data_IF_480447956112
#
_entry.id   IF_480447956112
#
_cell.length_a   1.000
_cell.length_b   1.000
_cell.length_c   1.000
_cell.angle_alpha   90.00
_cell.angle_beta   90.00
_cell.angle_gamma   90.00
#
_symmetry.space_group_name_H-M   'P 1'
#
loop_
_entity.id
_entity.type
_entity.pdbx_description
1 polymer ?
#
# COMPACT_ATOMS: atom_id res chain seq x y z
N UNK A 1 -12.76 16.14 -46.63
CA UNK A 1 -11.73 16.90 -45.47
C UNK A 1 -13.28 16.98 -44.83
N UNK A 2 -13.42 15.51 -44.44
CA UNK A 2 -14.28 15.28 -43.49
C UNK A 2 -14.54 14.56 -42.11
N UNK A 3 -13.08 13.54 -42.18
CA UNK A 3 -12.44 13.03 -40.82
C UNK A 3 -12.07 13.88 -40.24
N UNK A 4 -11.87 15.45 -39.94
CA UNK A 4 -11.68 16.41 -39.06
C UNK A 4 -12.86 16.81 -38.35
N UNK A 5 -14.12 16.58 -39.01
CA UNK A 5 -15.17 16.66 -38.04
C UNK A 5 -15.43 15.72 -37.54
N UNK A 6 -15.26 14.64 -37.86
CA UNK A 6 -15.35 13.34 -37.02
C UNK A 6 -14.48 13.01 -36.02
N UNK A 7 -13.28 13.41 -36.12
CA UNK A 7 -12.02 13.72 -34.95
C UNK A 7 -11.98 15.14 -33.83
N UNK A 8 -12.76 15.54 -34.41
CA UNK A 8 -12.94 17.15 -33.63
C UNK A 8 -14.00 16.77 -32.46
N UNK A 9 -15.37 16.41 -32.58
CA UNK A 9 -15.80 16.36 -31.57
C UNK A 9 -15.71 15.09 -30.53
N UNK A 10 -14.88 13.85 -31.00
CA UNK A 10 -14.70 12.78 -30.49
C UNK A 10 -13.33 12.95 -29.25
N UNK A 11 -12.25 13.65 -30.09
CA UNK A 11 -10.72 13.96 -29.17
C UNK A 11 -11.88 14.44 -28.10
N UNK A 12 -12.36 16.24 -28.49
CA UNK A 12 -13.22 16.28 -27.06
C UNK A 12 -14.09 15.95 -26.24
N UNK A 13 -14.78 14.62 -26.43
CA UNK A 13 -15.64 13.51 -25.87
C UNK A 13 -14.35 12.83 -24.72
N UNK A 14 -13.52 12.89 -25.31
CA UNK A 14 -12.17 11.93 -24.69
C UNK A 14 -11.67 12.70 -24.13
N UNK A 15 -11.28 13.86 -24.24
CA UNK A 15 -10.93 15.10 -23.38
C UNK A 15 -11.47 14.89 -21.87
N UNK A 16 -13.01 15.25 -22.05
CA UNK A 16 -14.04 15.27 -21.17
C UNK A 16 -14.15 14.03 -20.31
N UNK A 17 -14.36 13.16 -20.90
CA UNK A 17 -14.24 11.82 -20.10
C UNK A 17 -13.15 11.35 -19.11
N UNK A 18 -12.00 12.18 -19.74
CA UNK A 18 -10.39 11.92 -19.04
C UNK A 18 -10.57 13.34 -17.91
N UNK A 19 -10.85 14.08 -18.11
CA UNK A 19 -11.06 15.13 -17.21
C UNK A 19 -12.06 14.74 -16.43
N UNK A 20 -13.10 14.27 -16.33
CA UNK A 20 -14.31 13.56 -15.28
C UNK A 20 -13.78 12.61 -14.49
N UNK A 21 -12.93 11.45 -15.27
CA UNK A 21 -12.01 10.48 -15.08
C UNK A 21 -11.22 11.12 -13.58
N UNK A 22 -10.55 11.91 -13.97
CA UNK A 22 -9.29 12.29 -12.85
C UNK A 22 -9.83 13.34 -11.83
N UNK A 23 -11.00 14.12 -12.26
CA UNK A 23 -11.93 14.81 -10.92
C UNK A 23 -12.42 13.67 -10.04
N UNK A 24 -13.16 12.80 -10.62
CA UNK A 24 -13.94 11.47 -9.78
C UNK A 24 -12.45 10.96 -8.89
N UNK A 25 -11.13 10.74 -9.51
CA UNK A 25 -10.03 10.27 -9.10
C UNK A 25 -9.71 10.45 -7.50
N UNK A 26 -9.84 12.53 -7.98
CA UNK A 26 -8.86 13.07 -7.19
C UNK A 26 -10.46 13.21 -5.81
N UNK A 27 -11.70 12.80 -6.28
CA UNK A 27 -12.72 13.11 -5.22
C UNK A 27 -12.62 11.81 -3.93
N UNK A 28 -11.94 10.87 -4.77
CA UNK A 28 -12.25 9.80 -4.06
C UNK A 28 -10.63 9.21 -3.05
N UNK A 29 -10.23 10.45 -2.96
CA UNK A 29 -8.67 10.25 -2.35
C UNK A 29 -7.46 9.45 -2.67
N UNK A 30 -7.46 8.81 -3.88
CA UNK A 30 -6.43 7.99 -4.74
C UNK A 30 -5.25 8.67 -4.63
N UNK A 31 -4.84 9.91 -4.31
CA UNK A 31 -3.55 10.46 -4.37
C UNK A 31 -3.13 11.20 -2.14
N UNK A 32 -4.31 10.33 -1.98
CA UNK A 32 -3.59 10.36 -0.40
C UNK A 32 -2.86 9.69 0.28
N UNK A 33 -2.94 8.73 -0.67
CA UNK A 33 -1.68 7.31 0.30
C UNK A 33 -0.29 7.41 -0.39
N UNK A 34 -0.15 8.26 -1.49
CA UNK A 34 0.75 8.40 -2.45
C UNK A 34 1.82 8.61 -1.10
N UNK A 35 2.14 9.41 0.03
CA UNK A 35 2.81 9.61 0.84
C UNK A 35 3.36 8.95 1.76
N UNK A 36 2.31 8.06 1.93
CA UNK A 36 2.67 6.89 2.85
C UNK A 36 3.38 5.78 1.88
N UNK A 37 3.04 5.73 0.73
CA UNK A 37 3.55 4.69 -0.34
C UNK A 37 4.72 5.13 -0.56
N UNK A 38 5.13 6.15 -0.48
CA UNK A 38 6.73 7.11 -0.67
C UNK A 38 7.85 6.38 0.45
N UNK A 39 7.10 6.53 1.77
CA UNK A 39 7.79 6.33 3.06
C UNK A 39 7.91 4.83 3.05
N UNK A 40 7.06 3.94 3.00
CA UNK A 40 7.23 2.60 2.51
C UNK A 40 8.79 2.35 2.25
N UNK A 41 8.59 2.58 0.21
CA UNK A 41 9.61 2.22 -0.53
C UNK A 41 11.01 2.79 0.50
N UNK A 42 11.08 3.58 0.93
CA UNK A 42 12.32 4.43 1.75
C UNK A 42 12.61 3.40 2.36
N UNK A 43 11.73 2.78 3.27
CA UNK A 43 12.53 1.70 4.83
C UNK A 43 11.44 0.73 4.73
N UNK A 44 11.28 0.18 3.52
CA UNK A 44 10.87 -1.30 3.60
C UNK A 44 12.30 -2.26 3.42
N UNK A 45 13.41 -1.62 3.19
CA UNK A 45 14.46 -2.35 2.84
C UNK A 45 15.30 -2.67 3.99
N UNK A 46 14.96 -2.10 5.03
CA UNK A 46 15.71 -1.96 6.15
C UNK A 46 15.16 -2.57 7.56
N UNK A 47 13.49 -3.18 7.36
CA UNK A 47 12.80 -3.90 8.14
C UNK A 47 13.24 -5.43 7.98
N UNK A 48 13.78 -5.73 6.82
CA UNK A 48 13.86 -7.25 6.84
C UNK A 48 15.38 -7.94 7.23
N UNK A 49 15.79 -6.55 7.91
CA UNK A 49 17.05 -7.01 8.40
C UNK A 49 17.20 -7.20 9.82
N UNK A 50 16.22 -7.42 10.90
CA UNK A 50 16.51 -7.86 12.11
C UNK A 50 15.27 -9.01 12.23
N UNK A 51 16.82 -10.29 12.24
CA UNK A 51 15.90 -11.54 12.85
C UNK A 51 16.35 -11.28 14.29
N UNK A 52 15.17 -11.15 15.01
CA UNK A 52 14.85 -11.32 16.29
C UNK A 52 14.51 -12.55 16.46
N UNK A 53 14.90 -13.33 15.94
CA UNK A 53 15.05 -15.33 16.37
C UNK A 53 14.89 -15.02 17.89
N UNK A 54 14.20 -15.03 18.71
CA UNK A 54 14.63 -15.63 20.17
C UNK A 54 15.44 -17.08 20.26
N UNK A 55 16.60 -17.21 20.20
CA UNK A 55 17.48 -18.21 20.46
C UNK A 55 17.02 -18.30 21.54
N UNK A 56 16.74 -20.16 21.62
CA UNK A 56 16.48 -20.09 22.63
C UNK A 56 17.52 -20.41 23.79
N UNK A 57 17.00 -19.86 25.33
CA UNK A 57 17.34 -19.73 26.74
C UNK A 57 16.84 -20.65 27.56
N UNK A 58 17.05 -21.38 28.32
CA UNK A 58 16.99 -22.21 29.50
C UNK A 58 16.71 -20.88 30.59
N UNK A 59 15.83 -21.22 31.60
CA UNK A 59 15.72 -21.88 32.77
C UNK A 59 14.59 -20.61 33.47
N UNK A 60 13.38 -21.33 34.01
CA UNK A 60 12.65 -21.30 35.28
C UNK A 60 13.01 -23.10 35.99
N UNK A 61 13.14 -22.99 36.84
CA UNK A 61 13.26 -24.01 37.96
C UNK A 61 11.72 -23.87 38.89
N UNK A 62 10.73 -24.34 38.06
CA UNK A 62 9.46 -24.29 38.72
C UNK A 62 9.53 -25.69 39.73
N UNK A 63 9.70 -25.55 41.08
CA UNK A 63 9.96 -26.60 42.36
C UNK A 63 8.25 -26.49 42.31
N UNK A 64 7.54 -27.20 42.09
CA UNK A 64 5.97 -27.66 42.38
C UNK A 64 6.52 -29.05 43.28
N UNK A 65 6.84 -29.03 44.09
CA UNK A 65 6.85 -30.20 44.99
C UNK A 65 5.30 -29.89 45.50
N UNK A 66 4.10 -31.34 44.90
CA UNK A 66 2.96 -31.39 45.15
C UNK A 66 2.85 -32.47 44.17
N UNK A 67 2.62 -33.69 43.87
CA UNK A 67 2.10 -34.63 44.77
C UNK A 67 2.77 -35.87 45.15
N UNK A 68 3.73 -36.64 45.93
CA UNK A 68 3.40 -37.66 46.49
C UNK A 68 2.35 -38.16 46.93
N UNK A 69 1.56 -39.45 46.23
CA UNK A 69 0.70 -40.57 46.38
C UNK A 69 0.44 -41.26 44.87
#
# INVERSE_FOLDING_TARGET
MDILFLLLPLALLLGVVGLAMMIWALRNGQFEDLEGAAQRILYDDDQELIPTHPAPDHKQPEGSGKERR
#
